data_IF_711479210612
#
_entry.id   IF_711479210612
#
_cell.length_a   1.000
_cell.length_b   1.000
_cell.length_c   1.000
_cell.angle_alpha   90.00
_cell.angle_beta   90.00
_cell.angle_gamma   90.00
#
_symmetry.space_group_name_H-M   'P 1'
#
loop_
_entity.id
_entity.type
_entity.pdbx_description
1 polymer ?
#
# COMPACT_ATOMS: atom_id res chain seq x y z
N UNK A 1 -18.56 54.59 16.50
CA UNK A 1 -17.46 53.64 16.05
C UNK A 1 -17.29 52.32 17.35
N UNK A 2 -18.19 51.94 18.43
CA UNK A 2 -18.76 51.34 18.84
C UNK A 2 -19.50 50.61 18.11
N UNK A 3 -20.74 50.39 17.13
CA UNK A 3 -21.37 49.41 16.45
C UNK A 3 -20.62 48.35 15.51
N UNK A 4 -19.64 49.38 15.20
CA UNK A 4 -18.98 48.40 13.87
C UNK A 4 -17.80 47.10 14.83
N UNK A 5 -17.29 47.41 15.89
CA UNK A 5 -16.69 46.47 16.51
C UNK A 5 -17.59 45.18 16.81
N UNK A 6 -19.11 45.59 17.59
CA UNK A 6 -19.81 44.62 17.95
C UNK A 6 -20.54 44.09 17.04
N UNK A 7 -20.20 44.15 15.73
CA UNK A 7 -20.77 43.76 14.70
C UNK A 7 -19.29 42.59 14.14
N UNK A 8 -18.07 43.15 14.14
CA UNK A 8 -17.33 42.27 14.34
C UNK A 8 -16.96 40.89 14.77
N UNK A 9 -17.19 41.29 16.28
CA UNK A 9 -17.27 39.66 17.37
C UNK A 9 -17.92 38.95 16.84
N UNK A 10 -19.36 39.50 16.41
CA UNK A 10 -20.38 38.83 16.34
C UNK A 10 -20.15 37.78 14.93
N UNK A 11 -19.31 38.53 13.97
CA UNK A 11 -19.42 37.33 12.76
C UNK A 11 -17.79 36.83 12.91
N UNK A 12 -17.08 37.19 13.55
CA UNK A 12 -15.95 36.27 14.68
C UNK A 12 -16.30 35.15 15.04
N UNK A 13 -17.38 35.04 15.85
CA UNK A 13 -18.08 33.94 16.84
C UNK A 13 -18.81 33.22 15.87
N UNK A 14 -19.60 33.59 14.88
CA UNK A 14 -20.51 32.84 14.20
C UNK A 14 -19.33 32.08 12.75
N UNK A 15 -18.19 32.61 12.42
CA UNK A 15 -17.31 32.04 12.04
C UNK A 15 -16.31 30.83 12.68
N UNK A 16 -16.31 31.39 13.67
CA UNK A 16 -15.52 30.03 14.53
C UNK A 16 -16.38 28.90 14.80
N UNK A 17 -17.55 29.61 15.21
CA UNK A 17 -18.91 28.33 15.58
C UNK A 17 -18.83 27.46 14.43
N UNK A 18 -19.18 28.03 12.93
CA UNK A 18 -19.27 27.29 11.53
C UNK A 18 -18.03 26.12 11.36
N UNK A 19 -16.75 26.92 11.27
CA UNK A 19 -15.88 26.11 11.69
C UNK A 19 -15.42 25.12 12.13
N UNK A 20 -15.78 25.47 13.41
CA UNK A 20 -15.80 24.13 14.55
C UNK A 20 -17.15 23.37 14.13
N UNK A 21 -18.38 23.59 13.86
CA UNK A 21 -19.21 22.53 13.18
C UNK A 21 -18.78 21.62 12.18
N UNK A 22 -18.24 22.29 11.09
CA UNK A 22 -17.41 21.59 9.76
C UNK A 22 -16.29 20.82 10.76
N UNK A 23 -15.87 20.81 11.66
CA UNK A 23 -14.65 20.24 11.91
C UNK A 23 -15.32 18.74 13.03
N UNK A 24 -16.54 18.97 13.30
CA UNK A 24 -17.67 18.10 14.21
C UNK A 24 -18.28 17.33 13.10
N UNK A 25 -18.81 17.75 12.08
CA UNK A 25 -19.32 16.95 11.04
C UNK A 25 -18.06 16.39 10.57
N UNK A 26 -17.38 16.83 10.09
CA UNK A 26 -16.15 16.19 8.93
C UNK A 26 -16.17 14.53 9.00
N UNK A 27 -15.97 14.22 10.24
CA UNK A 27 -16.09 12.41 10.00
C UNK A 27 -17.40 11.83 9.74
N UNK A 28 -18.60 12.51 9.73
CA UNK A 28 -19.89 11.67 9.43
C UNK A 28 -19.98 12.18 7.83
N UNK A 29 -19.41 13.57 7.28
CA UNK A 29 -19.69 13.86 6.05
C UNK A 29 -18.30 13.29 5.08
N UNK A 30 -16.99 12.54 5.76
CA UNK A 30 -16.34 11.87 5.16
C UNK A 30 -15.90 10.79 5.88
N UNK A 31 -16.95 9.71 5.98
CA UNK A 31 -16.95 8.17 6.57
C UNK A 31 -15.49 7.41 5.77
N UNK A 32 -14.54 6.95 7.42
CA UNK A 32 -13.29 6.44 6.89
C UNK A 32 -13.27 5.33 5.77
N UNK A 33 -12.71 5.14 4.99
CA UNK A 33 -12.85 3.64 4.11
C UNK A 33 -12.56 2.48 4.82
N UNK A 34 -13.29 1.62 4.92
CA UNK A 34 -13.46 0.53 5.82
C UNK A 34 -12.44 -0.39 4.74
N UNK A 35 -11.30 -1.00 5.68
CA UNK A 35 -10.32 -2.09 4.78
C UNK A 35 -10.86 -3.41 5.09
N UNK A 36 -10.30 -4.33 4.75
CA UNK A 36 -10.48 -5.79 4.40
C UNK A 36 -9.56 -6.93 4.34
N UNK A 37 -9.71 -7.92 4.85
CA UNK A 37 -9.20 -8.77 5.12
C UNK A 37 -8.64 -9.25 3.85
N UNK A 38 -7.47 -9.64 2.79
CA UNK A 38 -6.85 -10.34 2.03
C UNK A 38 -6.13 -11.84 2.01
N UNK A 39 -6.07 -12.83 1.42
CA UNK A 39 -5.11 -13.46 1.50
C UNK A 39 -4.09 -12.88 0.75
N UNK A 40 -2.91 -13.71 1.33
CA UNK A 40 -1.86 -12.67 0.56
C UNK A 40 -1.34 -13.02 -0.98
N UNK A 41 -1.43 -14.27 -1.07
CA UNK A 41 -1.42 -15.47 -2.55
C UNK A 41 -2.56 -15.96 -2.60
N UNK A 42 -2.95 -16.26 -3.82
CA UNK A 42 -4.24 -17.13 -4.37
C UNK A 42 -3.76 -18.51 -3.92
N UNK A 43 -4.68 -19.46 -4.11
CA UNK A 43 -4.22 -21.08 -3.72
C UNK A 43 -3.33 -21.34 -4.77
N UNK A 44 -3.62 -21.18 -6.02
CA UNK A 44 -2.48 -21.21 -7.27
C UNK A 44 -0.58 -21.03 -6.72
N UNK A 45 -0.53 -19.55 -6.52
CA UNK A 45 0.32 -19.17 -5.40
C UNK A 45 1.02 -20.14 -4.38
N UNK A 46 -0.14 -20.49 -3.67
CA UNK A 46 -0.12 -21.16 -2.22
C UNK A 46 0.53 -22.33 -2.64
N UNK A 47 -0.19 -23.39 -3.65
CA UNK A 47 0.64 -24.22 -4.02
C UNK A 47 2.66 -24.50 -4.37
N UNK A 48 2.42 -23.79 -5.54
CA UNK A 48 3.94 -23.20 -6.11
C UNK A 48 4.86 -22.81 -4.63
N UNK A 49 4.47 -22.08 -3.56
CA UNK A 49 5.34 -21.61 -2.66
C UNK A 49 5.25 -22.83 -1.75
N UNK A 50 4.50 -24.07 -1.82
CA UNK A 50 4.76 -25.20 -0.85
C UNK A 50 5.85 -25.78 -1.81
N UNK A 51 5.82 -25.85 -2.53
CA UNK A 51 6.59 -26.83 -3.58
C UNK A 51 8.05 -26.31 -3.61
N UNK A 52 7.93 -24.85 -4.05
CA UNK A 52 9.52 -23.85 -3.80
C UNK A 52 10.39 -24.09 -2.50
N UNK A 53 8.96 -24.04 -1.20
CA UNK A 53 9.81 -24.49 0.07
C UNK A 53 10.24 -25.81 0.33
N UNK A 54 9.52 -26.70 -0.43
CA UNK A 54 10.36 -28.41 -0.25
C UNK A 54 11.30 -29.16 -0.91
N UNK A 55 11.44 -27.89 -2.51
CA UNK A 55 12.16 -28.17 -3.17
C UNK A 55 13.47 -27.71 -2.97
N UNK A 56 13.59 -26.20 -2.00
CA UNK A 56 14.81 -25.73 -1.89
C UNK A 56 14.67 -25.23 -0.50
N UNK A 57 14.98 -26.46 0.24
CA UNK A 57 14.82 -26.23 2.35
C UNK A 57 15.73 -26.09 2.69
N UNK A 58 17.18 -25.33 2.34
CA UNK A 58 18.04 -24.75 2.72
C UNK A 58 18.04 -23.25 2.29
N UNK A 59 17.03 -23.00 1.40
CA UNK A 59 16.75 -21.53 0.75
C UNK A 59 15.46 -20.43 1.84
N UNK A 60 15.83 -19.16 1.48
CA UNK A 60 14.30 -18.57 1.74
C UNK A 60 13.41 -18.62 0.71
N UNK A 61 12.11 -19.04 1.14
CA UNK A 61 11.14 -18.17 -0.03
C UNK A 61 10.31 -17.09 0.38
N UNK A 62 10.79 -15.81 -0.46
CA UNK A 62 9.65 -14.90 -0.07
C UNK A 62 8.36 -14.84 -1.25
N UNK A 63 7.17 -14.29 -0.90
CA UNK A 63 5.97 -14.12 -1.66
C UNK A 63 5.53 -12.82 -1.92
N UNK A 64 4.99 -12.39 -3.12
CA UNK A 64 4.78 -11.13 -2.94
C UNK A 64 6.10 -9.80 -2.81
N UNK A 65 6.74 -9.91 -3.27
CA UNK A 65 7.87 -8.96 -3.13
C UNK A 65 7.71 -7.25 -3.83
N UNK A 66 7.93 -6.74 -3.40
CA UNK A 66 8.01 -4.98 -4.09
C UNK A 66 9.40 -4.97 -4.78
N UNK A 67 9.51 -4.79 -6.27
CA UNK A 67 10.46 -4.76 -6.94
C UNK A 67 11.45 -3.56 -6.01
N UNK A 68 10.86 -2.62 -5.33
CA UNK A 68 11.65 -1.68 -4.64
C UNK A 68 12.74 -2.01 -3.80
N UNK A 69 12.13 -3.16 -3.40
CA UNK A 69 13.20 -3.80 -2.08
C UNK A 69 14.60 -4.30 -2.65
N UNK A 70 13.75 -5.08 -4.20
CA UNK A 70 15.46 -5.49 -4.71
C UNK A 70 16.67 -4.98 -5.26
N UNK A 71 15.54 -4.15 -6.44
CA UNK A 71 16.35 -2.90 -6.95
C UNK A 71 15.87 -1.30 -6.95
N UNK A 72 17.11 -0.12 -7.06
CA UNK A 72 16.78 1.18 -6.75
C UNK A 72 17.57 2.12 -8.12
N UNK A 73 16.85 2.94 -7.89
CA UNK A 73 17.79 4.33 -8.34
C UNK A 73 17.66 5.27 -8.06
N UNK A 74 18.71 6.40 -8.29
CA UNK A 74 18.62 7.94 -7.57
C UNK A 74 17.80 8.79 -8.42
N UNK A 75 17.77 8.06 -9.61
CA UNK A 75 16.88 8.70 -10.87
C UNK A 75 15.19 8.38 -10.35
N UNK A 76 14.26 9.35 -9.96
CA UNK A 76 13.04 9.44 -9.68
C UNK A 76 12.30 8.86 -10.83
N UNK A 77 12.37 9.34 -12.32
CA UNK A 77 11.80 8.37 -13.26
C UNK A 77 11.94 7.16 -13.36
N UNK A 78 13.14 6.50 -13.38
CA UNK A 78 14.01 5.41 -13.54
C UNK A 78 12.97 4.34 -12.22
N UNK A 79 12.84 5.26 -10.88
CA UNK A 79 12.61 4.43 -9.56
C UNK A 79 10.88 4.15 -9.94
N UNK A 80 10.28 5.09 -10.54
CA UNK A 80 8.68 5.42 -10.89
C UNK A 80 8.30 3.85 -11.71
N UNK A 81 9.26 3.55 -12.45
CA UNK A 81 9.17 2.11 -13.51
C UNK A 81 8.54 0.97 -12.68
N UNK A 82 9.15 0.21 -11.31
CA UNK A 82 9.09 -0.58 -10.60
C UNK A 82 8.43 -0.57 -9.56
N UNK A 83 8.42 1.04 -9.10
CA UNK A 83 8.01 1.34 -7.27
C UNK A 83 6.66 0.50 -7.33
N UNK A 84 5.61 0.10 -8.51
CA UNK A 84 4.29 -0.28 -8.38
C UNK A 84 4.56 -1.82 -8.75
N UNK A 85 5.79 -2.45 -9.22
CA UNK A 85 5.87 -3.81 -9.57
C UNK A 85 6.08 -4.73 -8.31
N UNK A 86 5.52 -5.58 -8.14
CA UNK A 86 5.33 -6.92 -7.59
C UNK A 86 5.83 -7.89 -7.82
N UNK A 87 6.29 -9.07 -7.09
CA UNK A 87 6.65 -10.12 -7.98
C UNK A 87 6.63 -11.05 -7.01
N UNK A 88 5.89 -12.48 -7.96
CA UNK A 88 5.33 -13.82 -7.26
C UNK A 88 6.09 -14.41 -6.12
N UNK A 89 7.14 -14.44 -6.44
CA UNK A 89 8.14 -14.79 -4.98
C UNK A 89 10.06 -14.60 -5.60
N UNK A 90 10.44 -14.36 -4.57
CA UNK A 90 12.25 -14.54 -4.60
C UNK A 90 12.44 -15.57 -3.98
N UNK A 91 13.76 -16.10 -4.11
CA UNK A 91 14.47 -17.06 -3.65
C UNK A 91 15.98 -16.43 -2.98
N UNK A 92 16.09 -16.37 -1.43
CA UNK A 92 17.43 -16.28 -1.20
C UNK A 92 17.84 -17.25 -0.50
N UNK A 93 19.30 -17.17 -0.31
CA UNK A 93 20.48 -17.71 0.21
C UNK A 93 20.07 -17.49 1.88
N UNK A 94 21.21 -18.48 2.62
CA UNK A 94 21.25 -18.60 3.97
C UNK A 94 21.85 -17.19 3.97
N UNK A 95 22.94 -16.26 3.02
CA UNK A 95 23.14 -15.10 3.79
C UNK A 95 22.26 -14.04 3.21
N UNK A 96 20.87 -14.06 3.02
CA UNK A 96 19.61 -13.28 2.57
C UNK A 96 20.02 -12.36 1.17
N UNK A 97 20.74 -13.29 0.02
CA UNK A 97 21.13 -12.72 -1.23
C UNK A 97 20.16 -13.25 -2.06
N UNK A 98 19.58 -12.55 -3.12
CA UNK A 98 18.89 -12.64 -3.79
C UNK A 98 19.30 -13.58 -4.70
N UNK A 99 18.80 -14.60 -5.58
CA UNK A 99 19.35 -15.57 -6.02
C UNK A 99 18.40 -16.06 -7.27
N UNK A 100 16.94 -15.63 -6.85
CA UNK A 100 15.91 -15.68 -8.05
C UNK A 100 14.90 -15.24 -7.71
N UNK A 101 14.70 -14.54 -9.23
CA UNK A 101 13.31 -14.05 -8.95
C UNK A 101 11.86 -14.81 -9.99
N UNK A 102 10.82 -14.98 -9.30
CA UNK A 102 9.90 -15.99 -10.04
C UNK A 102 8.62 -15.05 -10.19
N UNK A 103 8.41 -15.34 -11.46
CA UNK A 103 6.80 -14.95 -11.94
C UNK A 103 6.28 -16.26 -12.09
N UNK A 104 5.17 -16.41 -11.89
CA UNK A 104 4.21 -17.58 -12.33
C UNK A 104 3.37 -16.68 -13.92
N UNK A 105 3.63 -17.40 -14.98
CA UNK A 105 2.25 -17.35 -15.81
C UNK A 105 0.99 -17.45 -15.38
N UNK A 106 0.21 -16.84 -14.77
CA UNK A 106 -1.35 -17.80 -14.68
C UNK A 106 -1.99 -18.09 -15.80
N UNK A 107 -2.52 -18.94 -15.75
CA UNK A 107 -3.14 -20.07 -17.35
C UNK A 107 -4.44 -19.03 -17.57
N UNK A 108 -4.71 -18.10 -17.00
CA UNK A 108 -5.92 -17.40 -17.20
C UNK A 108 -6.37 -16.58 -18.53
N UNK A 109 -5.41 -16.80 -19.80
CA UNK A 109 -5.57 -16.28 -21.09
C UNK A 109 -6.42 -17.60 -21.51
N UNK A 110 -7.70 -17.73 -21.16
CA UNK A 110 -8.56 -18.95 -21.58
C UNK A 110 -10.09 -18.19 -21.29
N UNK A 111 -10.08 -16.87 -21.96
CA UNK A 111 -11.50 -16.48 -22.02
C UNK A 111 -11.65 -15.61 -23.30
#
# INVERSE_FOLDING_TARGET
MFESSHLFFIILGCLSTCIFLLVCLRPYLFPKQKFFARPVITNFETQMFIRLKQSFPSYHVLAQVAFSALITSNDYKIRSQFNRKVTDFVLLDENMEVIAIIELDDPTHLE
#
